data_IF_872859273287
#
_entry.id   IF_872859273287
#
_cell.length_a   1.000
_cell.length_b   1.000
_cell.length_c   1.000
_cell.angle_alpha   90.00
_cell.angle_beta   90.00
_cell.angle_gamma   90.00
#
_symmetry.space_group_name_H-M   'P 1'
#
loop_
_entity.id
_entity.type
_entity.pdbx_description
1 polymer ?
#
# COMPACT_ATOMS: atom_id res chain seq x y z
N UNK A 1 -80.53 -15.42 19.94
CA UNK A 1 -79.27 -16.04 20.27
C UNK A 1 -78.50 -15.34 19.49
N UNK A 2 -77.92 -14.37 19.73
CA UNK A 2 -76.57 -13.38 19.17
C UNK A 2 -75.20 -14.04 20.27
N UNK A 3 -73.81 -14.80 19.72
CA UNK A 3 -72.75 -15.13 20.01
C UNK A 3 -71.86 -13.91 19.89
N UNK A 4 -71.61 -13.05 21.28
CA UNK A 4 -70.89 -12.76 20.52
C UNK A 4 -69.11 -13.22 20.75
N UNK A 5 -68.84 -13.49 19.64
CA UNK A 5 -66.76 -13.28 19.42
C UNK A 5 -66.01 -12.75 19.68
N UNK A 6 -65.30 -12.49 21.00
CA UNK A 6 -64.26 -11.98 21.55
C UNK A 6 -62.83 -12.48 20.87
N UNK A 7 -62.46 -11.27 19.71
CA UNK A 7 -61.36 -11.45 19.57
C UNK A 7 -60.12 -11.12 20.37
N UNK A 8 -59.21 -11.80 21.04
CA UNK A 8 -58.70 -11.38 21.91
C UNK A 8 -56.97 -10.82 20.96
N UNK A 9 -56.90 -10.06 20.84
CA UNK A 9 -55.83 -9.52 19.75
C UNK A 9 -54.54 -9.62 20.97
N UNK A 10 -53.59 -10.70 20.67
CA UNK A 10 -52.10 -10.70 21.47
C UNK A 10 -51.48 -10.13 20.85
N UNK A 11 -50.87 -8.89 21.24
CA UNK A 11 -49.98 -7.87 20.74
C UNK A 11 -48.08 -9.00 21.14
N UNK A 12 -47.98 -9.30 19.88
CA UNK A 12 -46.30 -9.62 20.19
C UNK A 12 -46.22 -8.69 20.78
N UNK A 13 -45.44 -8.10 21.53
CA UNK A 13 -44.41 -7.30 22.21
C UNK A 13 -43.34 -7.72 21.70
N UNK A 14 -43.01 -6.58 20.90
CA UNK A 14 -41.53 -6.01 19.87
C UNK A 14 -40.13 -6.32 20.95
N UNK A 15 -39.36 -7.82 21.37
CA UNK A 15 -38.45 -7.21 22.08
C UNK A 15 -37.82 -6.32 21.83
N UNK A 16 -37.59 -5.01 22.43
CA UNK A 16 -36.82 -3.97 22.42
C UNK A 16 -35.41 -4.62 21.83
N UNK A 17 -34.59 -4.19 21.36
CA UNK A 17 -33.66 -5.03 20.83
C UNK A 17 -32.41 -4.05 21.70
N UNK A 18 -32.04 -4.47 22.45
CA UNK A 18 -31.46 -3.91 23.29
C UNK A 18 -29.96 -3.46 23.05
N UNK A 19 -29.55 -2.41 22.93
CA UNK A 19 -28.07 -1.55 22.24
C UNK A 19 -27.08 -2.61 22.79
N UNK A 20 -26.30 -2.92 21.85
CA UNK A 20 -24.74 -4.07 21.98
C UNK A 20 -24.30 -3.03 23.11
N UNK A 21 -24.21 -3.38 24.32
CA UNK A 21 -23.47 -3.27 25.37
C UNK A 21 -21.48 -3.60 25.46
N UNK A 22 -21.40 -4.20 24.27
CA UNK A 22 -20.00 -5.17 24.32
C UNK A 22 -18.94 -4.66 24.27
N UNK A 23 -17.82 -4.99 24.62
CA UNK A 23 -16.57 -4.88 24.34
C UNK A 23 -15.91 -4.24 23.08
N UNK A 24 -14.78 -3.17 22.74
CA UNK A 24 -14.84 -2.57 21.36
C UNK A 24 -13.68 -3.74 20.68
N UNK A 25 -13.64 -4.04 19.90
CA UNK A 25 -12.71 -4.67 18.82
C UNK A 25 -12.14 -3.73 17.44
N UNK A 26 -10.64 -3.55 17.31
CA UNK A 26 -10.00 -3.56 15.97
C UNK A 26 -9.34 -4.24 15.36
N UNK A 27 -9.79 -4.52 14.17
CA UNK A 27 -9.13 -5.71 13.51
C UNK A 27 -8.48 -5.05 11.78
N UNK A 28 -7.71 -5.62 10.89
CA UNK A 28 -7.00 -4.98 10.05
C UNK A 28 -8.63 -5.64 9.13
N UNK A 29 -9.00 -4.92 8.26
CA UNK A 29 -10.12 -5.70 7.35
C UNK A 29 -9.75 -5.86 5.97
N UNK A 30 -8.28 -5.21 5.91
CA UNK A 30 -7.60 -5.36 4.02
C UNK A 30 -7.44 -7.16 4.37
N UNK A 31 -7.06 -7.94 5.37
CA UNK A 31 -6.93 -9.38 5.43
C UNK A 31 -8.06 -10.09 5.52
N UNK A 32 -9.30 -9.60 5.73
CA UNK A 32 -10.49 -10.12 5.10
C UNK A 32 -11.35 -10.03 4.01
N UNK A 33 -10.74 -9.50 3.12
CA UNK A 33 -11.50 -9.22 1.74
C UNK A 33 -10.37 -9.22 0.69
N UNK A 34 -9.20 -10.38 1.04
CA UNK A 34 -7.83 -10.17 0.36
C UNK A 34 -8.03 -12.07 0.32
N UNK A 35 -6.96 -12.53 -0.51
CA UNK A 35 -6.72 -13.86 -0.43
C UNK A 35 -5.25 -13.64 -0.59
N UNK A 36 -4.47 -12.51 -0.66
CA UNK A 36 -3.03 -11.81 -0.22
C UNK A 36 -2.98 -12.02 1.52
N UNK A 37 -2.33 -12.38 2.14
CA UNK A 37 -1.49 -12.63 3.56
C UNK A 37 -1.00 -11.24 3.72
N UNK A 38 -0.01 -10.79 2.94
CA UNK A 38 0.94 -9.64 2.59
C UNK A 38 0.46 -8.58 1.70
N UNK A 39 0.99 -7.44 2.01
CA UNK A 39 1.03 -5.88 1.00
C UNK A 39 2.49 -6.55 0.64
N UNK A 40 2.48 -6.05 -0.47
CA UNK A 40 3.74 -6.32 -1.24
C UNK A 40 4.43 -4.62 -2.20
N UNK A 41 5.15 -4.20 -1.73
CA UNK A 41 5.89 -3.16 -2.33
C UNK A 41 6.61 -2.75 -2.47
N UNK A 42 6.95 -2.63 -3.90
CA UNK A 42 8.59 -2.32 -4.35
C UNK A 42 8.44 -0.44 -4.77
N UNK A 43 9.81 -0.13 -4.71
CA UNK A 43 9.85 1.34 -4.65
C UNK A 43 10.38 1.34 -6.43
N UNK A 44 11.08 0.30 -6.85
CA UNK A 44 10.98 0.07 -8.28
C UNK A 44 9.44 0.79 -9.28
N UNK A 45 8.58 0.36 -8.36
CA UNK A 45 7.31 0.89 -9.22
C UNK A 45 7.43 2.32 -9.57
N UNK A 46 8.03 2.92 -7.86
CA UNK A 46 7.67 4.31 -7.58
C UNK A 46 9.34 5.09 -7.83
N UNK A 47 9.22 5.31 -9.03
CA UNK A 47 11.25 5.11 -9.23
C UNK A 47 11.70 6.79 -8.74
N UNK A 48 10.63 7.64 -8.72
CA UNK A 48 10.82 9.14 -7.99
C UNK A 48 10.36 9.48 -6.90
N UNK A 49 9.95 8.09 -5.98
CA UNK A 49 9.62 8.27 -4.58
C UNK A 49 10.43 7.66 -4.15
N UNK A 50 11.00 8.64 -2.56
CA UNK A 50 11.76 8.42 -1.68
C UNK A 50 10.96 7.84 -0.48
N UNK A 51 9.66 8.26 -0.40
CA UNK A 51 8.52 7.61 0.37
C UNK A 51 7.11 6.97 -0.09
N UNK A 52 7.05 6.22 0.46
CA UNK A 52 5.38 5.20 0.12
C UNK A 52 4.83 5.44 1.08
N UNK A 53 3.48 5.89 1.01
CA UNK A 53 2.31 5.70 2.18
C UNK A 53 1.26 4.36 1.51
N UNK A 54 1.75 3.84 2.53
CA UNK A 54 0.69 2.01 2.91
C UNK A 54 -0.68 2.87 3.36
N UNK A 55 -1.25 2.29 2.79
CA UNK A 55 -2.86 2.39 3.69
C UNK A 55 -3.40 1.39 3.67
N UNK A 56 -3.67 1.10 5.21
CA UNK A 56 -4.71 -0.34 5.51
C UNK A 56 -5.66 0.02 6.19
N UNK A 57 -6.26 -0.81 5.58
CA UNK A 57 -8.11 -1.17 6.17
C UNK A 57 -8.05 -1.73 7.50
N UNK A 58 -8.84 -0.50 8.24
CA UNK A 58 -9.45 -1.07 9.97
C UNK A 58 -10.97 -1.27 10.01
N UNK A 59 -11.28 -2.03 10.73
CA UNK A 59 -12.51 -2.04 10.73
C UNK A 59 -12.65 -2.64 12.61
N UNK A 60 -14.17 -1.60 13.08
CA UNK A 60 -14.48 -1.74 14.56
C UNK A 60 -15.47 -2.72 14.52
N UNK A 61 -15.35 -3.01 15.68
CA UNK A 61 -16.79 -4.03 16.35
C UNK A 61 -17.22 -3.64 17.24
N UNK A 62 -18.38 -3.59 17.35
CA UNK A 62 -19.03 -2.43 18.30
C UNK A 62 -19.41 -0.95 18.07
N UNK A 63 -19.87 -0.12 18.33
CA UNK A 63 -20.72 1.15 18.43
C UNK A 63 -19.08 1.83 18.43
N UNK A 64 -20.06 2.76 17.03
CA UNK A 64 -19.27 3.88 16.49
C UNK A 64 -18.39 4.67 18.05
N UNK A 65 -17.42 5.48 18.25
CA UNK A 65 -17.38 6.20 19.24
C UNK A 65 -17.50 7.77 18.78
N UNK A 66 -18.23 8.61 19.54
CA UNK A 66 -18.56 9.96 19.31
C UNK A 66 -17.79 10.61 19.29
N UNK A 67 -16.23 10.15 19.28
CA UNK A 67 -15.05 11.50 19.43
C UNK A 67 -13.83 10.46 18.93
N UNK A 68 -13.01 11.11 17.91
CA UNK A 68 -11.69 10.06 17.80
C UNK A 68 -10.83 9.42 18.65
N UNK A 69 -10.58 7.89 18.77
CA UNK A 69 -10.75 7.63 19.89
C UNK A 69 -8.98 6.82 19.56
N UNK A 70 -8.29 7.52 20.56
CA UNK A 70 -6.69 6.60 20.20
C UNK A 70 -6.74 5.13 20.06
N UNK A 71 -5.99 4.28 19.25
CA UNK A 71 -5.63 2.73 18.81
C UNK A 71 -4.43 2.91 19.07
N UNK A 72 -3.63 1.66 19.37
CA UNK A 72 -2.20 1.22 19.35
C UNK A 72 -2.10 0.19 18.46
N UNK A 73 -0.86 0.66 17.70
CA UNK A 73 0.11 -0.10 16.74
C UNK A 73 1.32 -0.52 17.20
N UNK A 74 1.94 -1.83 17.40
CA UNK A 74 2.86 -2.22 17.81
C UNK A 74 4.20 -2.84 16.18
N UNK A 75 5.19 -2.98 16.51
CA UNK A 75 6.07 -3.57 15.72
C UNK A 75 6.37 -4.99 16.37
N UNK A 76 6.02 -5.95 15.76
CA UNK A 76 6.69 -7.57 15.77
C UNK A 76 7.77 -7.50 15.05
N UNK A 77 8.82 -7.87 15.95
CA UNK A 77 10.40 -8.47 15.43
C UNK A 77 10.13 -9.91 15.31
N UNK A 78 9.60 -10.68 16.39
CA UNK A 78 9.42 -12.20 16.36
C UNK A 78 8.16 -12.53 15.76
N UNK A 79 8.73 -13.09 14.54
CA UNK A 79 7.51 -13.17 13.56
C UNK A 79 7.58 -14.73 13.51
N UNK A 80 6.39 -15.84 14.15
CA UNK A 80 6.00 -17.10 13.91
C UNK A 80 6.13 -17.57 12.66
N UNK A 81 5.71 -16.41 11.65
CA UNK A 81 6.26 -17.16 9.94
C UNK A 81 7.68 -17.73 9.73
N UNK A 82 7.16 -18.98 8.97
CA UNK A 82 8.71 -19.67 8.85
C UNK A 82 9.55 -19.11 7.67
N UNK A 83 9.41 -17.59 7.15
CA UNK A 83 9.27 -17.22 5.72
C UNK A 83 10.92 -16.89 6.42
N UNK A 84 12.26 -16.27 5.52
CA UNK A 84 13.49 -16.20 5.86
C UNK A 84 13.96 -14.59 5.68
N UNK A 85 12.21 -13.55 5.50
CA UNK A 85 12.49 -12.07 5.48
C UNK A 85 12.99 -11.20 6.62
N UNK A 86 14.02 -10.93 6.10
CA UNK A 86 14.61 -9.77 7.54
C UNK A 86 13.79 -8.92 7.77
N UNK A 87 13.68 -8.99 9.28
CA UNK A 87 12.63 -7.32 9.85
C UNK A 87 12.96 -6.04 9.11
N UNK A 88 12.41 -5.42 8.63
CA UNK A 88 12.67 -3.56 8.54
C UNK A 88 13.03 -3.01 9.28
N UNK A 89 14.32 -2.35 9.05
CA UNK A 89 14.99 -1.34 10.09
C UNK A 89 13.96 -0.21 10.15
N UNK A 90 14.29 0.28 11.70
CA UNK A 90 13.62 1.21 11.79
C UNK A 90 13.83 2.64 10.87
N UNK A 91 14.89 2.89 10.16
CA UNK A 91 15.09 3.86 9.07
C UNK A 91 14.12 3.56 7.73
N UNK A 92 13.41 2.45 7.59
CA UNK A 92 13.09 2.01 6.53
C UNK A 92 11.57 2.29 6.77
N UNK A 93 10.86 2.58 7.97
CA UNK A 93 9.59 3.12 7.85
C UNK A 93 9.29 3.93 8.73
N UNK A 94 8.10 4.96 9.07
CA UNK A 94 7.51 5.69 10.11
C UNK A 94 5.81 5.51 10.33
N UNK A 95 5.55 5.29 12.09
CA UNK A 95 4.39 4.83 12.03
C UNK A 95 3.97 6.48 12.64
N UNK A 96 2.70 6.50 12.92
CA UNK A 96 2.16 7.47 13.87
C UNK A 96 2.36 7.26 15.21
N UNK A 97 2.59 8.57 15.80
CA UNK A 97 2.62 7.91 17.54
C UNK A 97 1.80 7.64 17.74
N UNK A 98 0.99 8.14 17.90
CA UNK A 98 -0.60 8.24 18.27
C UNK A 98 -1.63 8.09 16.94
N UNK A 99 -1.71 7.11 16.71
CA UNK A 99 -3.04 6.98 15.34
C UNK A 99 -4.17 7.12 16.12
N UNK A 100 -5.47 8.03 15.51
CA UNK A 100 -6.78 7.74 15.90
C UNK A 100 -7.72 7.37 14.88
N UNK A 101 -8.55 6.38 15.51
CA UNK A 101 -9.94 5.99 14.93
C UNK A 101 -10.79 7.05 14.94
N UNK A 102 -11.23 7.90 13.83
CA UNK A 102 -12.28 8.30 13.44
C UNK A 102 -13.76 8.54 14.35
N UNK A 103 -14.11 9.45 14.89
CA UNK A 103 -15.66 9.54 15.11
C UNK A 103 -16.59 9.35 14.55
N UNK A 104 -17.63 8.26 14.46
CA UNK A 104 -18.89 7.96 13.92
C UNK A 104 -18.75 6.84 12.76
N UNK A 105 -17.66 6.73 12.74
CA UNK A 105 -16.81 5.65 11.63
C UNK A 105 -17.24 4.06 12.39
N UNK A 106 -17.07 3.26 11.75
CA UNK A 106 -17.16 1.65 11.81
C UNK A 106 -16.00 1.32 10.60
N UNK A 107 -15.58 1.81 10.26
CA UNK A 107 -14.08 1.44 9.31
C UNK A 107 -13.33 2.88 9.09
N UNK A 108 -12.18 2.44 9.31
CA UNK A 108 -10.87 3.79 9.02
C UNK A 108 -9.73 3.30 8.27
N UNK A 109 -8.70 3.86 8.12
CA UNK A 109 -7.56 3.79 7.62
C UNK A 109 -6.20 4.08 8.56
N UNK A 110 -5.23 2.88 8.52
CA UNK A 110 -4.10 3.05 9.02
C UNK A 110 -3.18 3.64 8.22
N UNK A 111 -2.77 4.96 8.13
CA UNK A 111 -1.45 5.14 7.57
C UNK A 111 0.03 4.90 7.49
N UNK A 112 1.08 4.02 7.14
CA UNK A 112 1.74 3.49 6.75
C UNK A 112 3.17 4.09 6.20
N UNK A 113 4.28 4.96 6.58
CA UNK A 113 5.35 5.31 5.79
C UNK A 113 6.05 4.44 5.27
N UNK A 114 6.56 3.81 4.20
CA UNK A 114 7.47 3.20 4.50
C UNK A 114 8.91 3.91 3.25
N UNK A 115 9.99 3.96 3.47
CA UNK A 115 10.95 5.20 3.63
C UNK A 115 12.32 4.46 3.00
N UNK A 116 12.41 5.05 1.34
CA UNK A 116 13.80 3.97 0.42
C UNK A 116 15.17 4.40 1.19
N UNK A 117 15.76 3.55 0.90
CA UNK A 117 17.00 3.66 1.61
C UNK A 117 17.95 2.64 0.70
N UNK A 118 19.06 2.87 0.25
CA UNK A 118 20.25 2.36 -0.58
C UNK A 118 20.57 0.87 -0.29
N UNK A 119 20.02 0.63 0.92
CA UNK A 119 20.70 -0.89 1.49
C UNK A 119 19.30 -1.88 1.42
N UNK A 120 17.97 -1.21 0.68
CA UNK A 120 16.86 -1.93 0.41
C UNK A 120 17.15 -3.19 -0.59
N UNK A 121 18.00 -3.64 -0.22
CA UNK A 121 18.34 -4.36 -1.83
C UNK A 121 18.00 -5.60 -2.24
N UNK A 122 17.61 -6.33 -0.96
CA UNK A 122 16.59 -7.43 -0.74
C UNK A 122 15.11 -7.17 -0.13
N UNK A 123 13.96 -8.30 0.11
CA UNK A 123 12.86 -7.53 0.69
C UNK A 123 13.24 -8.01 1.97
N UNK A 124 12.78 -6.50 2.26
CA UNK A 124 12.45 -6.74 4.12
C UNK A 124 11.18 -6.66 4.36
N UNK A 125 10.86 -7.38 5.92
CA UNK A 125 8.83 -7.23 6.45
C UNK A 125 8.72 -6.62 7.63
N UNK A 126 7.87 -5.48 7.55
CA UNK A 126 7.09 -4.83 8.97
C UNK A 126 5.84 -5.66 9.16
N UNK A 127 6.33 -6.44 10.30
CA UNK A 127 5.04 -6.62 11.25
C UNK A 127 4.18 -6.08 12.24
N UNK A 128 3.20 -5.54 12.01
CA UNK A 128 2.41 -4.68 12.41
C UNK A 128 1.32 -5.31 13.53
N UNK A 129 1.04 -5.40 14.23
CA UNK A 129 0.18 -5.74 15.73
C UNK A 129 -1.03 -4.81 16.44
N UNK A 130 -2.41 -4.64 16.41
CA UNK A 130 -3.11 -3.71 16.66
C UNK A 130 -2.49 -4.56 18.57
N UNK A 131 -2.79 -3.39 19.16
CA UNK A 131 -2.34 -4.05 20.90
C UNK A 131 -4.12 -3.35 21.37
N UNK A 132 -4.19 -3.99 22.36
CA UNK A 132 -5.09 -3.56 23.56
C UNK A 132 -5.04 -2.31 24.36
N UNK A 133 -6.13 -1.44 24.16
CA UNK A 133 -5.75 -0.34 25.28
C UNK A 133 -6.93 -0.12 26.23
N UNK A 134 -7.21 1.01 27.20
CA UNK A 134 -8.54 1.52 27.47
C UNK A 134 -9.76 1.51 26.63
N UNK A 135 -9.55 1.79 25.59
CA UNK A 135 -10.49 1.44 24.74
C UNK A 135 -10.77 0.15 23.62
N UNK A 136 -9.92 0.04 23.44
CA UNK A 136 -9.93 -1.78 22.59
C UNK A 136 -9.00 -2.47 23.33
N UNK A 137 -10.35 -3.83 23.43
CA UNK A 137 -9.85 -4.69 24.36
C UNK A 137 -8.89 -5.26 23.38
N UNK A 138 -8.99 -5.10 22.27
CA UNK A 138 -7.59 -6.09 21.01
C UNK A 138 -8.51 -6.24 19.70
N UNK A 139 -8.02 -7.05 19.17
CA UNK A 139 -8.41 -7.38 17.60
C UNK A 139 -9.22 -9.20 17.81
N UNK A 140 -9.67 -9.17 16.49
CA UNK A 140 -9.69 -11.37 16.17
C UNK A 140 -8.36 -11.58 15.80
N UNK A 141 -7.86 -12.50 16.73
CA UNK A 141 -6.75 -13.43 16.33
C UNK A 141 -6.14 -13.42 15.05
N UNK A 142 -7.25 -13.95 14.36
CA UNK A 142 -6.74 -13.65 12.52
C UNK A 142 -6.18 -12.25 11.49
N UNK A 143 -6.90 -11.24 12.44
CA UNK A 143 -6.75 -10.46 11.35
C UNK A 143 -5.71 -9.49 12.10
N UNK A 144 -5.23 -9.96 13.64
CA UNK A 144 -4.68 -8.26 14.29
C UNK A 144 -3.35 -8.04 14.33
N UNK A 145 -2.90 -8.96 13.10
CA UNK A 145 -1.22 -8.81 12.55
C UNK A 145 -1.58 -8.21 10.83
N UNK A 146 -0.95 -7.53 10.61
CA UNK A 146 -0.79 -7.28 9.27
C UNK A 146 0.98 -7.31 8.68
N UNK A 147 1.15 -8.00 7.59
CA UNK A 147 2.84 -7.93 7.29
C UNK A 147 2.26 -7.19 6.02
N UNK A 148 3.68 -6.53 5.68
CA UNK A 148 4.69 -5.19 4.40
C UNK A 148 5.40 -6.15 4.18
N UNK A 149 5.82 -6.43 3.05
CA UNK A 149 6.87 -6.72 2.43
C UNK A 149 7.20 -5.77 1.14
N UNK A 150 8.33 -5.19 1.44
CA UNK A 150 8.81 -3.85 0.54
C UNK A 150 10.53 -4.17 0.40
N UNK A 151 10.84 -3.40 -0.85
CA UNK A 151 11.96 -3.65 -1.30
C UNK A 151 12.35 -2.19 -2.38
N UNK A 152 13.71 -2.26 -2.46
CA UNK A 152 13.99 -1.46 -3.90
C UNK A 152 15.18 -2.30 -4.08
N UNK A 153 14.47 -3.22 -4.96
CA UNK A 153 15.69 -4.28 -5.92
C UNK A 153 15.20 -3.68 -6.90
N UNK A 154 16.61 -2.78 -7.65
CA UNK A 154 16.53 -2.13 -9.31
C UNK A 154 16.39 -3.77 -10.36
N UNK A 155 14.91 -3.63 -11.04
CA UNK A 155 14.72 -4.80 -11.79
C UNK A 155 14.84 -3.75 -13.28
N UNK A 156 14.99 -4.20 -13.93
CA UNK A 156 14.77 -3.94 -15.65
C UNK A 156 13.27 -4.64 -15.55
N UNK A 157 11.80 -3.72 -15.75
CA UNK A 157 10.72 -3.65 -15.82
C UNK A 157 10.48 -4.82 -16.98
N UNK A 158 9.88 -5.74 -16.64
CA UNK A 158 9.15 -6.41 -17.56
C UNK A 158 8.65 -5.81 -18.97
N UNK A 159 7.85 -5.22 -19.40
CA UNK A 159 7.47 -4.07 -20.58
C UNK A 159 8.92 -3.17 -21.40
N UNK A 160 10.04 -3.43 -20.74
CA UNK A 160 11.34 -3.34 -21.69
C UNK A 160 12.28 -4.13 -22.13
N UNK A 161 11.33 -4.30 -23.28
CA UNK A 161 11.32 -5.52 -24.05
C UNK A 161 12.35 -5.39 -25.36
N UNK A 162 12.82 -6.39 -25.85
CA UNK A 162 14.00 -5.67 -26.71
C UNK A 162 13.56 -4.65 -28.13
N UNK A 163 12.05 -4.73 -28.49
CA UNK A 163 11.44 -3.54 -29.42
C UNK A 163 11.37 -2.70 -28.62
N UNK A 164 11.46 -2.12 -27.12
CA UNK A 164 11.24 -1.28 -26.09
C UNK A 164 12.53 -0.40 -26.61
N UNK A 165 13.80 -1.11 -26.55
CA UNK A 165 15.40 -0.61 -26.31
C UNK A 165 15.19 -0.64 -28.18
N UNK A 166 15.14 -1.28 -28.90
CA UNK A 166 15.64 -1.01 -30.76
C UNK A 166 14.43 0.31 -30.73
N UNK A 167 13.62 0.77 -30.67
CA UNK A 167 12.55 1.77 -31.45
C UNK A 167 11.94 2.99 -30.78
N UNK A 168 11.89 2.60 -29.11
CA UNK A 168 11.74 3.88 -28.55
C UNK A 168 12.92 4.30 -27.43
N UNK A 169 12.91 3.65 -26.48
CA UNK A 169 13.65 4.02 -25.51
C UNK A 169 15.09 3.62 -25.47
N UNK A 170 15.53 3.00 -26.08
CA UNK A 170 17.46 2.40 -25.99
C UNK A 170 17.47 1.27 -25.04
N UNK A 171 18.68 1.49 -24.85
CA UNK A 171 19.45 0.45 -23.94
C UNK A 171 18.49 0.35 -22.18
N UNK A 172 17.95 -0.16 -21.37
CA UNK A 172 17.91 0.26 -20.02
C UNK A 172 18.73 0.63 -19.25
N UNK A 173 18.88 1.60 -18.70
CA UNK A 173 19.35 2.00 -16.90
C UNK A 173 18.52 2.66 -16.39
N UNK A 174 18.71 2.21 -14.45
CA UNK A 174 17.70 2.78 -13.67
C UNK A 174 17.68 4.67 -13.81
N UNK A 175 18.46 5.20 -14.21
CA UNK A 175 18.15 6.38 -14.54
C UNK A 175 17.71 6.32 -15.63
N UNK A 176 17.86 5.95 -16.96
CA UNK A 176 16.83 6.55 -17.53
C UNK A 176 15.35 5.86 -17.56
N UNK A 177 15.15 4.96 -17.01
CA UNK A 177 13.67 4.32 -16.57
C UNK A 177 13.18 5.92 -15.21
N UNK A 178 13.78 6.47 -14.20
CA UNK A 178 13.85 7.41 -13.51
C UNK A 178 13.31 8.66 -14.07
N UNK A 179 14.23 8.79 -15.23
CA UNK A 179 13.84 10.25 -15.90
C UNK A 179 12.99 9.83 -16.70
N UNK A 180 12.77 8.73 -17.27
CA UNK A 180 11.52 8.80 -18.51
C UNK A 180 10.17 9.01 -17.45
N UNK A 181 10.19 8.44 -16.71
CA UNK A 181 9.28 8.35 -15.08
C UNK A 181 8.78 9.57 -14.82
N UNK A 182 9.70 10.71 -14.49
CA UNK A 182 9.70 11.80 -14.21
C UNK A 182 9.49 12.63 -15.28
N UNK A 183 9.65 12.11 -16.60
CA UNK A 183 9.26 13.67 -17.58
C UNK A 183 7.69 13.29 -18.11
N UNK A 184 7.41 12.04 -18.19
CA UNK A 184 5.94 11.19 -18.75
C UNK A 184 5.15 11.05 -17.33
N UNK A 185 5.12 10.89 -16.31
CA UNK A 185 4.31 10.34 -15.22
C UNK A 185 4.24 8.91 -15.93
N UNK A 186 4.79 7.85 -16.67
CA UNK A 186 4.26 6.30 -16.91
C UNK A 186 5.18 6.16 -17.03
N UNK A 187 4.41 4.66 -15.82
CA UNK A 187 5.32 3.55 -14.83
C UNK A 187 5.35 2.12 -15.83
N UNK A 188 4.22 2.05 -16.78
CA UNK A 188 3.98 0.84 -17.57
C UNK A 188 3.71 1.15 -18.62
N UNK A 189 5.34 1.42 -19.68
CA UNK A 189 4.81 1.93 -21.33
C UNK A 189 4.60 0.35 -22.01
N UNK A 190 4.33 -0.80 -21.35
CA UNK A 190 3.85 -2.03 -21.89
C UNK A 190 2.30 -1.74 -22.46
N UNK A 191 1.46 -0.99 -21.63
CA UNK A 191 0.22 -0.76 -21.74
C UNK A 191 -0.43 0.17 -22.56
N UNK A 192 0.30 0.87 -23.08
CA UNK A 192 0.11 2.05 -24.27
C UNK A 192 -0.03 1.30 -25.62
N UNK A 193 -1.02 2.24 -26.17
CA UNK A 193 -0.79 2.03 -27.66
C UNK A 193 0.83 2.50 -28.47
N UNK A 194 1.10 1.92 -29.99
CA UNK A 194 1.64 2.35 -30.81
C UNK A 194 1.83 3.53 -30.70
N UNK A 195 0.48 4.43 -31.26
CA UNK A 195 0.67 5.90 -31.12
C UNK A 195 1.03 6.74 -30.11
N UNK A 196 0.77 6.17 -28.62
CA UNK A 196 1.33 6.64 -27.11
C UNK A 196 2.74 6.79 -26.91
N UNK A 197 3.31 5.13 -27.57
CA UNK A 197 4.48 5.06 -27.38
C UNK A 197 5.52 5.96 -27.91
N UNK A 198 5.29 6.02 -29.19
CA UNK A 198 5.68 7.19 -30.46
C UNK A 198 5.71 8.36 -29.30
N UNK A 199 4.50 8.81 -29.00
CA UNK A 199 4.50 10.03 -28.59
C UNK A 199 5.32 10.33 -26.81
N UNK A 200 5.32 9.67 -26.07
CA UNK A 200 6.00 9.80 -24.87
C UNK A 200 7.43 9.40 -25.39
N UNK A 201 8.16 8.61 -26.23
CA UNK A 201 9.17 8.60 -26.27
C UNK A 201 10.02 9.63 -27.44
N UNK A 202 8.95 10.48 -27.68
CA UNK A 202 9.83 11.49 -28.60
C UNK A 202 9.57 12.56 -27.46
N UNK A 203 8.40 13.06 -26.63
CA UNK A 203 8.39 13.42 -25.30
C UNK A 203 9.64 13.74 -24.60
N UNK A 204 9.71 12.32 -24.44
CA UNK A 204 11.46 12.53 -23.74
C UNK A 204 12.62 12.58 -24.10
N UNK A 205 12.96 11.89 -25.53
CA UNK A 205 14.11 12.58 -26.50
C UNK A 205 13.92 13.99 -26.37
N UNK A 206 13.40 14.79 -26.59
CA UNK A 206 13.36 16.33 -26.57
C UNK A 206 13.19 16.88 -24.75
N UNK A 207 12.71 16.33 -23.88
CA UNK A 207 13.39 16.46 -22.51
C UNK A 207 14.94 16.24 -22.44
N UNK A 208 15.58 14.88 -22.89
CA UNK A 208 16.53 14.69 -22.15
C UNK A 208 18.05 15.61 -23.23
N UNK A 209 17.51 16.05 -23.87
CA UNK A 209 17.75 17.07 -24.94
C UNK A 209 17.98 18.28 -24.91
N UNK A 210 16.97 19.01 -24.39
CA UNK A 210 16.84 20.32 -23.53
C UNK A 210 17.20 20.50 -21.86
N UNK A 211 17.31 19.40 -21.47
CA UNK A 211 17.23 19.30 -19.85
C UNK A 211 19.17 19.04 -19.94
N UNK A 212 20.00 18.25 -21.02
CA UNK A 212 21.38 18.04 -20.90
C UNK A 212 21.53 16.36 -19.88
N UNK A 213 20.27 15.44 -19.95
CA UNK A 213 20.67 14.43 -19.24
C UNK A 213 21.73 13.75 -19.50
N UNK A 214 22.58 13.57 -18.14
CA UNK A 214 23.26 12.17 -18.42
C UNK A 214 22.77 11.05 -18.14
N UNK A 215 23.17 10.04 -18.77
CA UNK A 215 22.71 8.15 -18.20
C UNK A 215 23.96 7.90 -17.27
N UNK A 216 23.78 6.94 -16.45
CA UNK A 216 24.55 6.35 -15.56
C UNK A 216 24.54 4.74 -16.25
N UNK A 217 25.73 3.95 -16.16
CA UNK A 217 26.10 2.92 -16.37
C UNK A 217 25.66 2.61 -14.65
N UNK A 218 24.53 0.76 -14.82
CA UNK A 218 24.37 0.86 -13.32
C UNK A 218 25.10 -0.20 -12.79
N UNK A 219 26.47 -0.56 -13.83
CA UNK A 219 27.66 -1.34 -12.85
C UNK A 219 28.91 -0.98 -12.43
N UNK A 220 29.07 0.16 -13.34
CA UNK A 220 30.05 0.82 -13.50
C UNK A 220 30.25 2.59 -12.64
N UNK A 221 29.03 2.54 -12.62
CA UNK A 221 28.86 4.01 -12.00
C UNK A 221 29.81 5.24 -13.62
N UNK A 222 29.89 5.01 -14.38
CA UNK A 222 29.68 6.13 -15.27
C UNK A 222 29.36 6.68 -16.14
N UNK A 223 29.11 7.98 -16.13
CA UNK A 223 28.00 8.58 -16.89
C UNK A 223 28.63 9.10 -18.30
N UNK A 224 27.24 9.12 -19.13
CA UNK A 224 27.18 9.42 -20.76
C UNK A 224 26.26 9.67 -20.99
N UNK A 225 25.84 10.91 -22.16
CA UNK A 225 24.67 11.90 -22.64
C UNK A 225 23.56 10.34 -23.03
N UNK A 226 22.59 10.41 -21.93
CA UNK A 226 21.33 10.03 -22.58
C UNK A 226 20.58 9.67 -23.86
N UNK A 227 20.53 9.10 -24.53
CA UNK A 227 20.14 9.35 -25.67
C UNK A 227 18.86 8.11 -26.11
N UNK A 228 17.92 8.27 -27.01
CA UNK A 228 16.74 7.68 -26.81
C UNK A 228 16.74 7.07 -28.61
N UNK A 229 16.74 6.34 -29.15
CA UNK A 229 16.81 5.85 -30.28
C UNK A 229 15.80 6.21 -31.59
N UNK A 230 14.16 6.70 -30.88
CA UNK A 230 13.20 7.40 -31.30
C UNK A 230 13.55 8.31 -32.58
N UNK A 231 12.85 8.21 -33.96
CA UNK A 231 12.78 9.59 -34.72
C UNK A 231 11.88 10.04 -35.13
#
# INVERSE_FOLDING_TARGET
LFALISLCFWGCSEDEIKPYIGEQYLYFSQLKDSEEENIEVSFNNYPTSDQITVKIGLSLIGKPFAENTPYKVGVVTEDESKDKIKNADQKNYRLLDSPMFKAGLSSDTLEVTLIKTEDLKENVKLCLKLLPNEYFKGSIPEYEQIKIIFNNIISKPLWWTNDVTKLYLGTYSRKKYEEFVRCTNIVDFGKLSTAEKRQYALMFKYYIAENGIMDKNDTTGDEFPMTVPIN
#
